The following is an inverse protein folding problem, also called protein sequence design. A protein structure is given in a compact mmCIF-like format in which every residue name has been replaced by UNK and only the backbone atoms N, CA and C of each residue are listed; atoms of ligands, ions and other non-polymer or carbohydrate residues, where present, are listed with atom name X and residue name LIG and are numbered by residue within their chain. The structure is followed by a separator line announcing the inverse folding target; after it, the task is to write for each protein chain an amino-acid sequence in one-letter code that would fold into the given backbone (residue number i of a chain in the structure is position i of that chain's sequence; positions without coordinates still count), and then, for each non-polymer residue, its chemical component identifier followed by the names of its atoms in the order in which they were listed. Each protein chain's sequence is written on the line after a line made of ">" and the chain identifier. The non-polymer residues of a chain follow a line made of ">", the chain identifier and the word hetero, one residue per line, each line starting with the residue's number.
data_IF_532836276551
#
_entry.id   IF_532836276551
#
_cell.length_a   1.000
_cell.length_b   1.000
_cell.length_c   1.000
_cell.angle_alpha   90.00
_cell.angle_beta   90.00
_cell.angle_gamma   90.00
#
_symmetry.space_group_name_H-M   'P 1'
#
loop_
_entity.id
_entity.type
_entity.pdbx_description
1 polymer ?
#
# COMPACT_ATOMS: atom_id res chain seq x y z
N UNK A 1 -61.69 16.42 -23.20
CA UNK A 1 -61.55 15.08 -23.34
C UNK A 1 -62.29 14.40 -22.41
N UNK A 2 -63.04 13.39 -23.25
CA UNK A 2 -64.14 12.66 -22.51
C UNK A 2 -63.26 11.31 -21.90
N UNK A 3 -63.97 10.88 -20.78
CA UNK A 3 -62.96 10.07 -20.09
C UNK A 3 -63.35 8.61 -20.79
N UNK A 4 -63.97 8.09 -21.40
CA UNK A 4 -64.46 7.05 -22.41
C UNK A 4 -63.22 6.54 -23.25
N UNK A 5 -62.92 7.80 -23.45
CA UNK A 5 -62.10 8.02 -24.59
C UNK A 5 -60.75 8.47 -24.96
N UNK A 6 -60.25 8.20 -23.65
CA UNK A 6 -58.67 9.01 -23.22
C UNK A 6 -57.60 8.50 -24.00
N UNK A 7 -57.57 9.06 -25.35
CA UNK A 7 -56.00 9.09 -26.24
C UNK A 7 -54.84 9.30 -25.42
N UNK A 8 -53.88 8.15 -25.56
CA UNK A 8 -52.62 8.26 -25.12
C UNK A 8 -51.90 9.37 -25.83
N UNK A 9 -51.97 9.73 -26.97
CA UNK A 9 -51.16 10.79 -27.96
C UNK A 9 -51.71 11.78 -26.83
N UNK A 10 -52.76 12.45 -26.28
CA UNK A 10 -53.00 13.68 -25.36
C UNK A 10 -52.56 13.60 -24.05
N UNK A 11 -52.58 12.59 -23.74
CA UNK A 11 -52.46 12.14 -22.40
C UNK A 11 -50.72 11.76 -22.40
N UNK A 12 -49.66 11.59 -22.79
CA UNK A 12 -48.20 11.36 -23.22
C UNK A 12 -47.90 12.33 -24.72
N UNK A 13 -47.50 13.24 -25.06
CA UNK A 13 -47.67 13.60 -26.27
C UNK A 13 -46.35 13.57 -26.29
N UNK A 14 -45.13 13.34 -27.41
CA UNK A 14 -44.31 12.46 -28.10
C UNK A 14 -43.66 11.45 -27.30
N UNK A 15 -44.57 10.62 -26.52
CA UNK A 15 -44.22 9.83 -25.12
C UNK A 15 -43.97 9.97 -24.28
N UNK A 16 -43.99 11.27 -24.11
CA UNK A 16 -43.64 11.83 -22.44
C UNK A 16 -44.78 11.60 -21.55
N UNK A 17 -44.60 11.04 -20.31
CA UNK A 17 -45.63 10.64 -18.60
C UNK A 17 -45.35 11.82 -18.20
N UNK A 18 -46.47 12.77 -17.79
CA UNK A 18 -46.52 13.56 -16.70
C UNK A 18 -47.38 15.15 -17.23
N UNK A 19 -48.38 14.78 -18.02
CA UNK A 19 -49.05 15.83 -18.36
C UNK A 19 -49.56 16.39 -17.57
N UNK A 20 -50.07 17.62 -17.12
CA UNK A 20 -50.71 18.41 -16.41
C UNK A 20 -52.62 18.17 -16.86
N UNK A 21 -53.23 17.35 -15.91
CA UNK A 21 -54.77 16.58 -16.24
C UNK A 21 -55.89 17.04 -15.59
N UNK A 22 -56.20 18.23 -15.66
CA UNK A 22 -57.70 18.35 -14.60
C UNK A 22 -59.11 18.05 -15.04
N UNK A 23 -59.40 17.04 -13.54
CA UNK A 23 -60.68 16.23 -13.98
C UNK A 23 -61.82 17.69 -13.17
N UNK A 24 -62.57 16.70 -14.00
CA UNK A 24 -63.91 17.11 -13.18
C UNK A 24 -64.46 15.61 -12.53
N UNK A 25 -65.05 16.19 -11.12
CA UNK A 25 -65.65 15.30 -10.19
C UNK A 25 -66.00 13.63 -10.67
N UNK A 26 -67.39 14.19 -11.43
CA UNK A 26 -68.09 13.09 -12.71
C UNK A 26 -66.99 12.01 -13.34
N UNK A 27 -66.19 13.27 -14.19
CA UNK A 27 -65.37 12.16 -14.51
C UNK A 27 -64.17 11.14 -14.03
N UNK A 28 -63.30 11.95 -12.81
CA UNK A 28 -62.76 10.88 -11.79
C UNK A 28 -63.53 9.85 -11.64
N UNK A 29 -64.66 9.82 -10.75
CA UNK A 29 -65.57 8.83 -10.50
C UNK A 29 -65.85 7.89 -11.28
N UNK A 30 -66.22 7.80 -12.67
CA UNK A 30 -65.78 7.41 -14.01
C UNK A 30 -64.71 6.61 -14.10
N UNK A 31 -63.41 7.02 -13.22
CA UNK A 31 -62.54 6.16 -14.22
C UNK A 31 -62.28 4.74 -13.27
N UNK A 32 -62.84 4.83 -12.18
CA UNK A 32 -62.58 3.50 -11.51
C UNK A 32 -63.82 2.19 -11.99
N UNK A 33 -64.87 2.58 -12.80
CA UNK A 33 -65.47 1.82 -13.78
C UNK A 33 -64.93 1.31 -15.04
N UNK A 34 -64.34 1.81 -15.88
CA UNK A 34 -63.60 2.25 -17.14
C UNK A 34 -62.33 1.23 -16.81
N UNK A 35 -61.20 1.51 -15.77
CA UNK A 35 -60.43 0.78 -15.92
C UNK A 35 -60.10 -0.66 -14.46
N UNK A 36 -61.28 -0.43 -13.50
CA UNK A 36 -60.93 -1.10 -12.48
C UNK A 36 -59.96 -0.58 -11.81
N UNK A 37 -59.50 -1.43 -10.72
CA UNK A 37 -58.54 -1.67 -9.57
C UNK A 37 -57.55 -2.62 -9.71
N UNK A 38 -56.58 -2.60 -8.67
CA UNK A 38 -55.73 -4.17 -8.94
C UNK A 38 -56.82 -5.14 -7.91
N UNK A 39 -57.68 -4.88 -7.39
CA UNK A 39 -58.26 -6.33 -6.91
C UNK A 39 -59.65 -6.31 -7.73
N UNK A 40 -60.20 -5.24 -8.55
CA UNK A 40 -61.85 -5.53 -9.16
C UNK A 40 -61.42 -5.11 -10.71
N UNK A 41 -61.70 -5.82 -10.89
CA UNK A 41 -61.38 -5.73 -13.12
C UNK A 41 -62.20 -4.91 -13.10
N UNK A 42 -62.10 -4.34 -14.56
CA UNK A 42 -62.96 -3.57 -15.05
C UNK A 42 -64.45 -3.93 -15.59
N UNK A 43 -64.99 -3.04 -15.69
CA UNK A 43 -66.53 -3.32 -16.02
C UNK A 43 -66.81 -3.04 -16.99
N UNK A 44 -66.60 -2.42 -18.32
CA UNK A 44 -66.79 -1.47 -19.43
C UNK A 44 -65.87 -2.14 -20.23
N UNK A 45 -64.56 -2.70 -20.05
CA UNK A 45 -63.60 -2.98 -21.15
C UNK A 45 -63.05 -4.69 -20.34
N UNK A 46 -63.80 -5.34 -21.01
CA UNK A 46 -64.06 -7.09 -21.17
C UNK A 46 -62.82 -7.30 -21.31
N UNK A 47 -62.58 -8.18 -20.43
CA UNK A 47 -61.25 -9.04 -19.73
C UNK A 47 -59.89 -7.93 -19.36
N UNK A 48 -60.27 -7.05 -19.22
CA UNK A 48 -59.20 -5.71 -18.83
C UNK A 48 -58.93 -5.84 -17.64
N UNK A 49 -57.78 -5.84 -17.03
CA UNK A 49 -57.39 -5.81 -15.45
C UNK A 49 -56.11 -5.00 -15.60
N UNK A 50 -56.32 -4.02 -14.36
CA UNK A 50 -54.64 -2.92 -14.21
C UNK A 50 -53.54 -3.70 -14.68
N UNK A 51 -52.19 -3.81 -14.74
CA UNK A 51 -51.02 -4.46 -14.82
C UNK A 51 -50.67 -4.11 -13.64
N UNK A 52 -50.26 -5.63 -12.85
CA UNK A 52 -49.51 -5.48 -11.63
C UNK A 52 -48.47 -4.56 -11.41
N UNK A 53 -47.99 -4.08 -10.67
CA UNK A 53 -46.44 -3.22 -10.24
C UNK A 53 -45.67 -4.88 -10.37
N UNK A 54 -44.81 -4.66 -10.52
CA UNK A 54 -43.59 -6.02 -10.60
C UNK A 54 -42.92 -5.87 -9.40
N UNK A 55 -42.93 -4.75 -8.49
CA UNK A 55 -42.38 -4.57 -7.33
C UNK A 55 -43.52 -4.04 -6.31
N UNK A 56 -43.95 -4.83 -5.45
CA UNK A 56 -44.76 -3.50 -4.40
C UNK A 56 -44.01 -2.59 -3.73
N UNK A 57 -42.78 -2.45 -3.29
CA UNK A 57 -42.41 -0.98 -2.64
C UNK A 57 -41.46 -0.58 -4.22
N UNK A 58 -41.19 0.60 -4.65
CA UNK A 58 -40.38 1.17 -5.76
C UNK A 58 -39.26 1.83 -4.75
N UNK A 59 -39.34 2.59 -3.77
CA UNK A 59 -38.59 2.82 -3.08
C UNK A 59 -37.28 1.93 -2.63
N UNK A 60 -36.53 1.78 -3.47
CA UNK A 60 -35.20 0.85 -3.23
C UNK A 60 -34.30 1.65 -1.99
N UNK A 61 -34.30 2.93 -2.14
CA UNK A 61 -33.41 3.64 -1.04
C UNK A 61 -34.02 3.26 0.29
N UNK A 62 -35.34 3.17 0.24
CA UNK A 62 -35.49 2.75 1.71
C UNK A 62 -35.47 1.46 2.50
N UNK A 63 -35.30 0.54 1.08
CA UNK A 63 -35.62 -0.93 1.34
C UNK A 63 -33.73 -1.23 1.77
N UNK A 64 -33.04 -0.74 0.77
CA UNK A 64 -31.47 -1.10 1.12
C UNK A 64 -31.10 -0.47 2.78
N UNK A 65 -31.91 0.78 2.64
CA UNK A 65 -31.88 1.24 4.46
C UNK A 65 -32.14 0.25 5.56
N UNK A 66 -33.17 -0.45 5.35
CA UNK A 66 -33.63 -1.30 6.25
C UNK A 66 -32.72 -1.96 7.22
N UNK A 67 -33.24 -1.80 8.10
CA UNK A 67 -32.05 -2.69 9.34
C UNK A 67 -32.22 -4.49 9.29
N UNK A 68 -32.89 -4.98 8.78
CA UNK A 68 -33.26 -6.15 8.12
C UNK A 68 -32.19 -6.18 6.97
N UNK A 69 -31.68 -5.74 6.26
CA UNK A 69 -30.83 -6.33 4.86
C UNK A 69 -29.26 -5.48 5.39
N UNK A 70 -29.21 -4.53 6.44
CA UNK A 70 -28.41 -4.12 6.89
C UNK A 70 -27.90 -5.02 7.47
N UNK A 71 -28.33 -5.39 8.84
CA UNK A 71 -28.21 -6.49 9.75
C UNK A 71 -26.99 -7.64 9.19
N UNK A 72 -27.40 -8.36 8.15
CA UNK A 72 -26.84 -9.50 7.28
C UNK A 72 -25.52 -8.78 6.22
N UNK A 73 -26.26 -7.99 5.84
CA UNK A 73 -24.49 -6.86 5.03
C UNK A 73 -23.39 -7.26 5.20
N UNK A 74 -22.67 -7.61 4.62
CA UNK A 74 -20.91 -7.49 4.74
C UNK A 74 -20.69 -5.90 5.00
N UNK A 75 -19.57 -5.18 5.96
CA UNK A 75 -18.87 -4.25 5.54
C UNK A 75 -18.38 -3.92 4.46
N UNK A 76 -18.62 -2.51 3.81
CA UNK A 76 -18.10 -2.26 2.85
C UNK A 76 -17.03 -1.93 2.77
N UNK A 77 -16.46 -2.93 1.59
CA UNK A 77 -15.05 -2.43 1.11
C UNK A 77 -14.58 -1.11 0.48
N UNK A 78 -14.12 -0.34 1.11
CA UNK A 78 -13.46 1.06 0.95
C UNK A 78 -12.45 0.92 0.59
N UNK A 79 -11.26 0.06 -0.10
CA UNK A 79 -9.85 -0.43 -0.75
C UNK A 79 -10.10 0.29 -2.08
N UNK A 80 -9.99 1.36 -2.32
CA UNK A 80 -9.42 1.70 -3.47
C UNK A 80 -8.33 1.39 -4.17
N UNK A 81 -7.91 0.68 -5.02
CA UNK A 81 -6.79 0.24 -5.35
C UNK A 81 -6.13 1.32 -6.71
N UNK A 82 -4.96 2.48 -6.75
CA UNK A 82 -5.21 3.13 -7.56
C UNK A 82 -3.16 2.35 -8.22
N UNK A 83 -3.21 2.79 -9.71
CA UNK A 83 -2.43 2.18 -10.45
C UNK A 83 -0.89 2.78 -9.53
N UNK A 84 0.04 2.13 -9.04
CA UNK A 84 1.32 2.79 -9.05
C UNK A 84 2.30 2.78 -10.23
N UNK A 85 2.76 3.75 -10.16
CA UNK A 85 3.92 4.27 -11.38
C UNK A 85 5.35 3.20 -10.66
N UNK A 86 5.42 1.89 -11.90
CA UNK A 86 6.51 1.16 -11.36
C UNK A 86 7.67 1.84 -11.68
N UNK A 87 8.67 1.78 -10.43
CA UNK A 87 9.97 2.60 -10.72
C UNK A 87 11.20 1.80 -11.11
N UNK A 88 11.90 1.68 -11.37
CA UNK A 88 13.10 1.21 -12.06
C UNK A 88 14.38 0.68 -11.12
N UNK A 89 14.22 0.32 -10.53
CA UNK A 89 15.53 -0.06 -9.27
C UNK A 89 16.87 0.03 -9.27
N UNK A 90 17.04 0.21 -10.54
CA UNK A 90 18.73 0.27 -10.79
C UNK A 90 18.62 1.94 -11.02
N UNK A 91 17.98 2.74 -11.20
CA UNK A 91 17.83 4.29 -11.46
C UNK A 91 17.68 4.95 -9.89
N UNK A 92 16.43 4.15 -9.50
CA UNK A 92 16.15 4.72 -8.53
C UNK A 92 16.22 3.70 -7.07
N UNK A 93 17.09 4.43 -6.04
CA UNK A 93 17.89 4.36 -5.01
C UNK A 93 16.56 3.50 -3.93
N UNK A 94 15.32 4.17 -3.77
CA UNK A 94 14.57 3.94 -2.54
C UNK A 94 13.79 2.48 -3.13
N UNK A 95 13.52 2.67 -4.83
CA UNK A 95 13.10 1.61 -5.50
C UNK A 95 14.10 0.22 -4.82
N UNK A 96 14.89 0.22 -5.14
CA UNK A 96 15.69 -0.98 -5.18
C UNK A 96 16.29 -0.96 -3.71
N UNK A 97 16.35 -0.52 -2.76
CA UNK A 97 16.28 -1.02 -1.15
C UNK A 97 14.66 -1.59 -0.56
N UNK A 98 13.93 -1.07 -1.27
CA UNK A 98 12.37 -1.90 -1.49
C UNK A 98 12.48 -3.32 -1.25
N UNK A 99 12.99 -3.54 -2.86
CA UNK A 99 13.60 -4.61 -3.39
C UNK A 99 14.32 -5.72 -2.42
N UNK A 100 15.67 -4.97 -2.19
CA UNK A 100 16.90 -5.55 -1.92
C UNK A 100 16.85 -4.68 -0.69
N UNK A 101 17.10 -4.95 0.58
CA UNK A 101 17.68 -4.14 1.78
C UNK A 101 19.47 -4.30 1.46
N UNK A 102 19.75 -5.61 1.22
CA UNK A 102 21.51 -5.44 1.74
C UNK A 102 22.25 -4.79 -0.19
N UNK A 103 21.44 -4.35 -0.66
CA UNK A 103 21.72 -3.27 -1.32
C UNK A 103 22.26 -2.34 -1.21
N UNK A 104 21.95 -1.68 0.09
CA UNK A 104 22.79 -0.31 0.85
C UNK A 104 23.95 -1.13 1.89
N UNK A 105 24.64 -2.38 1.94
CA UNK A 105 25.89 -2.42 2.42
C UNK A 105 26.65 -2.83 1.28
N UNK A 106 26.06 -3.67 -0.01
CA UNK A 106 26.74 -3.71 -0.93
C UNK A 106 27.37 -2.37 -1.45
N UNK A 107 26.82 -1.51 -1.69
CA UNK A 107 26.74 -0.07 -2.16
C UNK A 107 28.06 0.75 -1.36
N UNK A 108 27.70 0.89 -0.30
CA UNK A 108 28.46 1.20 0.35
C UNK A 108 29.74 0.56 0.84
N UNK A 109 29.89 -0.72 0.76
CA UNK A 109 31.34 -1.59 0.50
C UNK A 109 32.06 -0.88 -0.65
N UNK A 110 31.30 -0.83 -1.81
CA UNK A 110 32.14 -0.81 -3.26
C UNK A 110 32.37 0.91 -2.72
N UNK A 111 31.78 1.48 -2.33
CA UNK A 111 32.27 3.42 -2.35
C UNK A 111 33.90 3.07 -1.89
N UNK A 112 33.56 2.29 -0.35
CA UNK A 112 34.86 2.12 0.36
C UNK A 112 35.92 1.31 -0.33
N UNK A 113 35.64 0.46 -0.81
CA UNK A 113 36.49 -0.36 -1.49
C UNK A 113 37.30 0.80 -2.91
N UNK A 114 36.04 1.93 -3.42
CA UNK A 114 36.87 2.16 -4.35
C UNK A 114 37.64 3.22 -4.21
N UNK A 115 37.22 3.99 -3.09
CA UNK A 115 38.08 5.07 -2.41
C UNK A 115 39.69 4.72 -1.76
N UNK A 116 39.90 3.67 -1.07
CA UNK A 116 41.10 2.59 -0.62
C UNK A 116 41.92 2.92 -2.08
N UNK A 117 41.46 1.95 -3.12
CA UNK A 117 41.89 1.60 -4.28
C UNK A 117 42.09 3.06 -5.15
N UNK A 118 41.49 4.43 -5.09
CA UNK A 118 41.62 5.57 -5.65
C UNK A 118 42.93 5.98 -4.24
N UNK A 119 43.02 6.18 -2.92
CA UNK A 119 44.48 6.56 -2.64
C UNK A 119 45.26 5.61 -2.59
N UNK A 120 45.04 4.61 -2.35
CA UNK A 120 46.48 3.67 -2.82
C UNK A 120 47.73 3.65 -4.33
N UNK A 121 46.45 4.43 -5.50
CA UNK A 121 46.99 4.48 -6.90
C UNK A 121 47.40 5.97 -6.47
N UNK A 122 47.28 6.95 -5.60
CA UNK A 122 47.92 8.58 -5.37
C UNK A 122 49.14 8.06 -4.56
N UNK A 123 49.00 7.41 -3.86
CA UNK A 123 50.45 7.03 -2.72
C UNK A 123 51.46 6.21 -3.89
N UNK A 124 50.86 5.41 -4.59
CA UNK A 124 51.81 4.37 -5.46
C UNK A 124 52.57 5.66 -7.00
N UNK A 125 51.34 6.59 -7.52
CA UNK A 125 51.60 7.58 -8.07
C UNK A 125 52.93 8.55 -7.67
N UNK A 126 52.62 9.09 -6.73
CA UNK A 126 53.45 10.41 -5.87
C UNK A 126 54.94 9.28 -5.30
N UNK A 127 54.94 8.00 -5.06
CA UNK A 127 55.94 7.67 -4.92
C UNK A 127 57.14 7.48 -6.39
N UNK A 128 56.51 7.22 -7.46
CA UNK A 128 56.76 6.85 -8.42
C UNK A 128 57.16 8.11 -9.25
N UNK A 129 56.94 9.27 -8.66
CA UNK A 129 57.57 10.68 -9.29
C UNK A 129 58.05 11.31 -7.93
N UNK A 130 58.29 10.76 -7.15
CA UNK A 130 59.67 11.23 -6.02
C UNK A 130 58.93 12.50 -5.27
N UNK A 131 57.61 12.98 -4.96
CA UNK A 131 57.08 14.01 -4.65
C UNK A 131 56.13 13.35 -3.36
N UNK A 132 56.53 14.00 -2.40
CA UNK A 132 55.46 13.72 -1.45
C UNK A 132 53.90 13.94 -1.35
N UNK A 133 53.15 13.36 -1.05
CA UNK A 133 51.87 13.74 -0.52
C UNK A 133 51.48 15.11 0.50
N UNK A 134 50.73 16.25 -0.42
CA UNK A 134 50.03 17.19 0.61
C UNK A 134 49.77 16.64 1.90
N UNK A 135 50.63 17.51 3.22
CA UNK A 135 49.90 16.85 4.59
C UNK A 135 48.52 17.23 4.81
N UNK A 136 47.00 17.44 4.21
CA UNK A 136 45.69 17.53 3.44
C UNK A 136 45.46 16.62 3.12
N UNK A 137 46.04 15.76 2.25
CA UNK A 137 46.02 14.20 1.98
C UNK A 137 44.89 13.62 2.53
N UNK A 138 44.53 12.32 2.45
CA UNK A 138 43.48 11.63 3.74
C UNK A 138 44.55 10.57 3.86
N UNK A 139 45.20 9.92 2.87
CA UNK A 139 46.15 9.20 3.71
C UNK A 139 47.36 9.70 4.74
N UNK A 140 48.19 10.78 4.40
CA UNK A 140 48.72 11.14 5.19
C UNK A 140 48.38 11.97 6.18
N UNK A 141 46.96 12.02 7.06
CA UNK A 141 46.27 12.87 7.71
C UNK A 141 45.78 11.24 8.73
N UNK A 142 45.51 10.32 7.54
CA UNK A 142 45.41 9.02 8.42
C UNK A 142 46.65 8.34 9.04
N UNK A 143 47.53 8.32 8.33
CA UNK A 143 49.02 7.86 9.27
C UNK A 143 48.90 8.33 10.27
N UNK A 144 49.12 10.17 10.23
CA UNK A 144 49.17 10.75 11.13
C UNK A 144 48.70 10.98 12.28
N UNK A 145 46.91 9.93 12.10
CA UNK A 145 46.48 9.92 13.33
C UNK A 145 46.80 8.60 14.04
N UNK A 146 47.00 7.58 13.17
CA UNK A 146 47.14 6.42 13.55
C UNK A 146 48.54 6.38 14.52
N UNK A 147 50.11 7.03 14.16
CA UNK A 147 51.04 7.44 15.01
C UNK A 147 50.49 7.65 16.20
N UNK A 148 49.89 9.03 16.38
CA UNK A 148 49.47 9.84 17.58
C UNK A 148 48.30 8.55 18.57
N UNK A 149 47.30 7.77 17.70
CA UNK A 149 46.68 6.94 18.41
C UNK A 149 48.07 5.78 19.11
N UNK A 150 48.83 4.71 18.32
CA UNK A 150 49.52 4.16 19.21
C UNK A 150 50.16 4.63 20.08
N UNK A 151 51.03 6.00 19.93
CA UNK A 151 51.78 6.91 20.89
C UNK A 151 50.91 6.86 22.33
N UNK A 152 49.46 6.93 22.39
CA UNK A 152 48.49 7.24 23.64
C UNK A 152 48.70 5.66 23.79
N UNK A 153 48.30 4.66 23.30
CA UNK A 153 47.98 3.16 23.62
C UNK A 153 49.36 2.91 24.32
N UNK A 154 50.34 2.97 24.01
CA UNK A 154 51.48 2.86 24.64
C UNK A 154 51.87 3.63 25.57
N UNK A 155 50.87 5.01 25.97
CA UNK A 155 51.74 5.74 26.93
C UNK A 155 50.62 4.67 28.12
N UNK A 156 49.04 4.28 27.53
CA UNK A 156 48.21 4.53 28.25
C UNK A 156 48.12 2.95 28.84
N UNK A 157 48.98 1.83 28.22
CA UNK A 157 49.53 0.37 28.75
C UNK A 157 49.65 0.07 30.20
N UNK A 158 48.81 -1.14 30.72
CA UNK A 158 49.08 -0.86 32.68
C UNK A 158 50.48 -1.91 32.47
N UNK A 159 51.74 -1.40 33.36
CA UNK A 159 52.94 -2.24 33.95
C UNK A 159 52.11 -3.05 34.46
N UNK A 160 52.46 -4.78 33.64
CA UNK A 160 52.12 -5.78 33.68
C UNK A 160 52.97 -5.98 35.25
N UNK A 161 52.99 -6.65 36.55
CA UNK A 161 53.58 -6.54 37.58
C UNK A 161 53.73 -8.41 37.20
N UNK A 162 55.06 -8.95 37.96
CA UNK A 162 55.86 -10.26 37.68
C UNK A 162 55.04 -10.80 38.61
N UNK A 163 54.19 -12.18 38.23
CA UNK A 163 53.46 -12.95 39.12
C UNK A 163 54.89 -13.80 39.76
N UNK A 164 55.19 -14.26 40.88
CA UNK A 164 55.96 -15.01 41.49
C UNK A 164 55.50 -16.82 41.77
N UNK A 165 56.34 -17.17 41.38
CA UNK A 165 55.91 -18.79 41.40
C UNK A 165 55.03 -19.32 42.62
N UNK A 166 54.08 -19.77 42.72
CA UNK A 166 53.75 -20.35 44.07
C UNK A 166 53.61 -22.14 44.28
N UNK A 167 53.99 -22.70 45.13
CA UNK A 167 54.61 -24.38 44.90
C UNK A 167 53.38 -25.28 44.65
N UNK A 168 54.03 -26.19 43.94
CA UNK A 168 53.08 -27.54 43.69
C UNK A 168 51.94 -28.15 44.24
N UNK A 169 51.00 -28.44 43.55
CA UNK A 169 50.34 -29.77 43.77
C UNK A 169 50.67 -30.81 42.76
N UNK A 170 50.23 -31.78 42.96
CA UNK A 170 50.85 -33.21 42.52
C UNK A 170 49.81 -33.45 41.22
N UNK A 171 50.09 -34.10 40.15
CA UNK A 171 49.67 -35.10 38.79
C UNK A 171 48.91 -35.97 39.40
N UNK A 172 47.70 -36.15 38.37
CA UNK A 172 47.81 -37.27 37.93
C UNK A 172 47.80 -37.88 36.31
N UNK A 173 48.05 -39.14 36.04
CA UNK A 173 48.12 -39.94 35.49
C UNK A 173 47.58 -39.73 33.89
N UNK A 174 48.82 -40.08 33.13
CA UNK A 174 48.43 -40.56 31.78
C UNK A 174 47.51 -41.23 30.94
N UNK A 175 46.78 -40.53 30.27
CA UNK A 175 46.00 -41.95 29.48
C UNK A 175 46.53 -41.10 27.98
N UNK A 176 46.54 -42.61 26.53
CA UNK A 176 47.23 -41.98 25.55
C UNK A 176 46.20 -42.03 24.72
N UNK A 177 46.43 -41.95 23.41
CA UNK A 177 45.94 -41.16 22.63
C UNK A 177 44.51 -42.23 21.49
N UNK A 178 43.48 -41.66 21.11
CA UNK A 178 42.50 -42.57 20.49
C UNK A 178 42.26 -41.03 19.02
N UNK A 179 42.84 -41.30 18.01
CA UNK A 179 42.39 -40.76 16.53
C UNK A 179 41.30 -40.84 16.57
N UNK A 180 40.85 -39.49 15.47
CA UNK A 180 40.07 -39.13 14.46
C UNK A 180 40.35 -38.09 14.06
#
# INVERSE_FOLDING_TARGET
>A
MSVEKLNLLKLAPGGHVGRFVIWTESAFKRLDQLFGTWKTPSKEKKGYNLPQPKMANTDLSRLLKAEEIKHVLRVPQKKVVRRVRRLNPLNNTRAMLKLNPYAAVLKRQAILAGQKRQLQRDEALAKKRGITLPSVHPVVRSAKLQARRRAQILKNKPKKEKKAKAPGAKAPAAKAPAKK
#
